data_IF_793158168859
#
_entry.id   IF_793158168859
#
_cell.length_a   1.000
_cell.length_b   1.000
_cell.length_c   1.000
_cell.angle_alpha   90.00
_cell.angle_beta   90.00
_cell.angle_gamma   90.00
#
_symmetry.space_group_name_H-M   'P 1'
#
loop_
_entity.id
_entity.type
_entity.pdbx_description
1 polymer ?
#
# COMPACT_ATOMS: atom_id res chain seq x y z
N UNK A 1 14.34 8.41 38.46
CA UNK A 1 13.81 8.78 36.86
C UNK A 1 13.66 7.14 36.50
N UNK A 2 14.58 6.29 36.59
CA UNK A 2 14.82 4.98 36.11
C UNK A 2 13.52 4.03 36.56
N UNK A 3 13.15 4.73 37.84
CA UNK A 3 11.67 3.36 37.73
C UNK A 3 9.83 4.00 37.70
N UNK A 4 10.00 4.95 37.36
CA UNK A 4 8.97 5.25 36.31
C UNK A 4 8.69 4.43 35.09
N UNK A 5 10.11 4.73 34.54
CA UNK A 5 10.39 3.93 32.64
C UNK A 5 9.78 2.92 32.68
N UNK A 6 10.84 1.94 33.63
CA UNK A 6 10.43 0.20 33.84
C UNK A 6 9.16 0.09 34.23
N UNK A 7 8.08 0.62 35.23
CA UNK A 7 6.78 0.89 35.29
C UNK A 7 5.66 0.90 33.85
N UNK A 8 6.37 1.90 33.81
CA UNK A 8 5.48 2.09 32.23
C UNK A 8 5.86 1.05 31.02
N UNK A 9 7.23 0.31 30.73
CA UNK A 9 7.38 -0.71 30.05
C UNK A 9 6.79 -1.94 30.33
N UNK A 10 6.73 -2.43 31.88
CA UNK A 10 5.95 -3.29 32.33
C UNK A 10 3.64 -3.18 31.82
N UNK A 11 3.85 -1.94 32.08
CA UNK A 11 2.60 -1.64 32.11
C UNK A 11 1.99 -1.86 30.48
N UNK A 12 3.10 -1.49 29.75
CA UNK A 12 2.46 -1.66 28.47
C UNK A 12 2.54 -3.29 28.02
N UNK A 13 3.85 -3.49 28.32
CA UNK A 13 3.92 -5.15 27.98
C UNK A 13 3.19 -6.12 28.59
N UNK A 14 2.16 -5.74 30.02
CA UNK A 14 0.69 -6.22 29.73
C UNK A 14 -0.11 -6.11 29.23
N UNK A 15 -0.33 -4.41 28.87
CA UNK A 15 -1.31 -4.32 28.07
C UNK A 15 -1.03 -5.63 26.40
N UNK A 16 -0.08 -5.02 26.21
CA UNK A 16 0.40 -6.06 25.12
C UNK A 16 -0.07 -7.62 24.96
N UNK A 17 0.92 -8.40 26.14
CA UNK A 17 0.16 -9.40 25.87
C UNK A 17 -1.44 -10.07 26.57
N UNK A 18 -1.56 -9.21 26.75
CA UNK A 18 -2.99 -9.22 27.09
C UNK A 18 -4.10 -9.24 26.18
N UNK A 19 -4.05 -8.50 25.35
CA UNK A 19 -4.28 -7.83 23.87
C UNK A 19 -3.64 -9.96 22.88
N UNK A 20 -2.57 -10.01 22.42
CA UNK A 20 -2.54 -11.06 22.09
C UNK A 20 -3.27 -12.12 22.69
N UNK A 21 -3.14 -12.46 24.01
CA UNK A 21 -3.98 -13.82 24.45
C UNK A 21 -5.38 -13.70 24.60
N UNK A 22 -5.64 -12.39 24.36
CA UNK A 22 -7.28 -12.40 23.98
C UNK A 22 -7.06 -12.94 22.55
N UNK A 23 -6.77 -12.25 21.32
CA UNK A 23 -6.74 -12.63 20.53
C UNK A 23 -6.44 -13.83 20.01
N UNK A 24 -5.42 -14.57 20.55
CA UNK A 24 -5.34 -16.05 20.04
C UNK A 24 -6.22 -17.09 20.76
N UNK A 25 -7.20 -16.40 22.15
CA UNK A 25 -8.44 -17.11 22.18
C UNK A 25 -9.52 -17.13 21.30
N UNK A 26 -9.69 -15.54 20.79
CA UNK A 26 -10.81 -15.44 19.59
C UNK A 26 -10.65 -16.43 18.59
N UNK A 27 -9.38 -16.45 17.84
CA UNK A 27 -8.86 -17.50 16.87
C UNK A 27 -8.71 -18.84 17.16
N UNK A 28 -8.68 -19.57 18.44
CA UNK A 28 -8.90 -21.09 18.56
C UNK A 28 -10.72 -21.47 18.86
N UNK A 29 -10.98 -20.10 19.10
CA UNK A 29 -12.85 -20.35 19.35
C UNK A 29 -13.46 -19.80 17.91
N UNK A 30 -12.93 -19.24 17.22
CA UNK A 30 -13.54 -19.25 15.73
C UNK A 30 -13.14 -20.28 14.95
N UNK A 31 -11.92 -21.08 14.98
CA UNK A 31 -11.36 -22.28 14.45
C UNK A 31 -12.15 -23.61 15.05
N UNK A 32 -12.37 -23.61 16.00
CA UNK A 32 -13.66 -24.49 16.87
C UNK A 32 -14.96 -24.33 16.25
N UNK A 33 -15.67 -23.34 15.95
CA UNK A 33 -16.87 -23.22 15.62
C UNK A 33 -17.63 -23.46 14.31
N UNK A 34 -16.16 -22.88 13.02
CA UNK A 34 -15.93 -23.82 11.84
C UNK A 34 -15.90 -24.71 11.78
N UNK A 35 -15.18 -25.75 12.56
CA UNK A 35 -15.29 -27.23 12.53
C UNK A 35 -16.68 -27.91 13.08
N UNK A 36 -17.12 -27.12 13.86
CA UNK A 36 -18.06 -27.62 14.20
C UNK A 36 -19.50 -27.58 13.25
N UNK A 37 -19.11 -26.13 12.94
CA UNK A 37 -20.34 -25.90 11.29
C UNK A 37 -20.23 -26.72 10.81
N UNK A 38 -19.13 -27.34 9.80
CA UNK A 38 -18.51 -28.26 8.91
C UNK A 38 -19.09 -29.53 9.09
N UNK A 39 -18.97 -29.92 10.42
CA UNK A 39 -19.49 -31.52 10.39
C UNK A 39 -20.66 -31.82 10.46
N UNK A 40 -21.54 -30.62 10.55
CA UNK A 40 -22.89 -30.56 10.77
C UNK A 40 -23.51 -30.45 9.34
N UNK A 41 -22.95 -29.67 8.49
CA UNK A 41 -23.66 -29.92 7.18
C UNK A 41 -23.16 -31.08 6.52
N UNK A 42 -22.82 -31.70 6.74
CA UNK A 42 -22.18 -32.88 6.44
C UNK A 42 -23.37 -34.08 6.52
N UNK A 43 -23.52 -34.05 7.75
CA UNK A 43 -24.56 -35.07 8.17
C UNK A 43 -26.32 -34.49 7.69
N UNK A 44 -26.53 -33.75 7.55
CA UNK A 44 -28.17 -33.02 7.03
C UNK A 44 -27.86 -33.28 5.56
N UNK A 45 -27.13 -33.30 4.48
CA UNK A 45 -26.97 -33.44 3.21
C UNK A 45 -27.71 -34.88 3.01
N UNK A 46 -27.61 -35.98 3.67
CA UNK A 46 -28.20 -37.11 3.26
C UNK A 46 -29.37 -37.63 3.82
N UNK A 47 -30.42 -36.69 3.95
CA UNK A 47 -31.53 -37.18 4.30
C UNK A 47 -32.49 -35.93 3.84
N UNK A 48 -33.45 -35.89 2.94
CA UNK A 48 -35.03 -35.39 2.47
C UNK A 48 -35.10 -34.18 1.67
N UNK A 49 -35.53 -34.86 0.81
CA UNK A 49 -36.63 -33.89 -0.72
C UNK A 49 -37.61 -32.62 0.04
N UNK A 50 -38.08 -31.75 -0.75
CA UNK A 50 -38.90 -31.40 -1.29
C UNK A 50 -39.54 -30.30 0.50
N UNK A 51 -39.61 -29.16 0.40
CA UNK A 51 -40.90 -28.07 0.19
C UNK A 51 -40.03 -26.56 0.49
N UNK A 52 -40.94 -26.01 -0.18
CA UNK A 52 -40.88 -24.12 -0.39
C UNK A 52 -41.33 -23.73 0.88
N UNK A 53 -40.30 -22.59 1.50
CA UNK A 53 -41.10 -22.05 2.15
C UNK A 53 -39.94 -20.64 2.53
N UNK A 54 -40.06 -19.68 1.94
CA UNK A 54 -39.43 -18.54 1.95
C UNK A 54 -39.56 -17.87 3.06
N UNK A 55 -38.27 -17.83 3.95
CA UNK A 55 -38.04 -16.73 5.30
C UNK A 55 -38.16 -15.17 4.96
N UNK A 56 -39.11 -14.84 5.84
CA UNK A 56 -39.39 -13.12 6.47
C UNK A 56 -38.09 -12.20 6.49
N UNK A 57 -38.29 -11.07 6.20
CA UNK A 57 -37.53 -9.81 6.04
C UNK A 57 -37.20 -9.59 7.60
N UNK A 58 -36.16 -9.79 8.15
CA UNK A 58 -35.76 -8.74 9.89
C UNK A 58 -34.96 -7.37 9.15
N UNK A 59 -35.74 -6.34 9.46
CA UNK A 59 -35.52 -4.88 9.23
C UNK A 59 -34.21 -5.04 10.31
N UNK A 60 -32.70 -4.97 9.99
CA UNK A 60 -31.55 -4.48 11.21
C UNK A 60 -31.63 -3.24 10.47
N UNK A 61 -31.58 -2.02 10.94
CA UNK A 61 -31.82 -0.59 10.85
C UNK A 61 -30.50 -0.35 11.51
N UNK A 62 -29.36 -0.76 10.83
CA UNK A 62 -27.64 -0.36 10.83
C UNK A 62 -27.78 1.26 10.52
N UNK A 63 -27.77 2.35 11.31
CA UNK A 63 -27.15 3.31 10.96
C UNK A 63 -25.82 3.24 10.57
N UNK A 64 -25.65 3.87 9.14
CA UNK A 64 -24.40 3.27 8.72
C UNK A 64 -23.64 4.97 9.11
N UNK A 65 -22.63 4.92 9.73
CA UNK A 65 -21.26 6.28 9.71
C UNK A 65 -21.35 6.65 8.15
N UNK A 66 -21.39 8.06 8.10
CA UNK A 66 -21.22 8.84 7.21
C UNK A 66 -19.67 8.81 7.07
N UNK A 67 -19.09 7.53 6.72
CA UNK A 67 -17.39 7.33 6.09
C UNK A 67 -17.57 7.91 5.58
N UNK A 68 -18.46 8.28 4.36
CA UNK A 68 -18.16 8.64 2.63
C UNK A 68 -17.73 10.10 2.55
N UNK A 69 -18.42 10.84 3.54
CA UNK A 69 -18.10 12.38 3.54
C UNK A 69 -16.68 12.59 4.21
N UNK A 70 -16.29 12.04 5.14
CA UNK A 70 -15.02 12.25 6.09
C UNK A 70 -13.87 11.91 5.01
N UNK A 71 -14.36 10.72 4.27
CA UNK A 71 -13.15 10.24 2.73
C UNK A 71 -12.52 11.63 1.69
N UNK A 72 -14.12 12.15 1.57
CA UNK A 72 -14.08 12.85 0.01
C UNK A 72 -13.70 14.78 1.06
N UNK A 73 -13.88 14.77 2.17
CA UNK A 73 -13.47 15.76 3.04
C UNK A 73 -11.75 15.92 3.03
N UNK A 74 -10.94 14.66 3.44
CA UNK A 74 -9.81 14.44 3.48
C UNK A 74 -8.53 14.24 2.83
N UNK A 75 -9.88 13.89 1.67
CA UNK A 75 -9.20 14.00 0.14
C UNK A 75 -9.26 14.99 -0.40
N UNK A 76 -9.93 15.95 -0.59
CA UNK A 76 -10.23 17.32 -0.63
C UNK A 76 -8.97 18.47 -0.25
N UNK A 77 -8.70 18.18 1.51
CA UNK A 77 -7.82 18.76 1.72
C UNK A 77 -6.62 18.68 1.42
N UNK A 78 -6.20 17.09 1.18
CA UNK A 78 -4.71 16.89 0.85
C UNK A 78 -4.67 17.25 -0.60
N UNK A 79 -5.57 16.84 -1.40
CA UNK A 79 -5.76 18.09 -2.89
C UNK A 79 -5.03 19.26 -2.59
N UNK A 80 -6.01 20.11 -2.15
CA UNK A 80 -5.28 21.47 -1.81
C UNK A 80 -3.90 21.55 -1.72
N UNK A 81 -3.48 20.68 -0.24
CA UNK A 81 -2.54 21.26 0.44
C UNK A 81 -1.62 20.91 -0.59
N UNK A 82 -1.45 19.79 -1.28
CA UNK A 82 -0.46 19.19 -1.99
C UNK A 82 -0.24 20.17 -3.66
N UNK A 83 -1.49 20.92 -3.51
CA UNK A 83 -1.26 21.67 -4.87
C UNK A 83 -0.47 22.88 -4.76
N UNK A 84 -0.26 23.54 -3.59
CA UNK A 84 0.33 24.42 -3.32
C UNK A 84 1.87 24.59 -3.02
N UNK A 85 3.02 23.52 -3.30
CA UNK A 85 4.08 22.82 -3.06
C UNK A 85 4.86 23.29 -4.54
N UNK A 86 3.98 23.49 -5.81
CA UNK A 86 4.60 23.30 -7.12
C UNK A 86 4.41 24.64 -7.98
N UNK A 87 3.59 25.53 -7.41
CA UNK A 87 2.70 26.32 -8.14
C UNK A 87 2.95 27.59 -8.33
N UNK A 88 4.65 27.61 -7.60
CA UNK A 88 5.16 29.09 -8.09
C UNK A 88 6.62 29.67 -8.52
N UNK A 89 7.41 28.45 -9.20
CA UNK A 89 8.51 28.64 -9.86
C UNK A 89 9.08 28.66 -11.26
N UNK A 90 10.12 30.38 -11.26
CA UNK A 90 9.77 30.23 -12.71
C UNK A 90 11.74 30.09 -13.02
N UNK A 91 12.35 30.34 -12.10
CA UNK A 91 13.46 29.74 -12.35
C UNK A 91 14.15 28.75 -12.15
N UNK A 92 15.38 28.13 -12.67
CA UNK A 92 16.08 26.65 -12.06
C UNK A 92 16.46 26.40 -11.15
N UNK A 93 17.17 27.45 -10.34
CA UNK A 93 17.46 26.59 -8.62
C UNK A 93 16.31 26.93 -7.85
N UNK A 94 15.50 27.18 -8.46
CA UNK A 94 14.08 26.47 -7.84
C UNK A 94 13.16 25.23 -7.99
N UNK A 95 13.39 25.01 -9.06
CA UNK A 95 13.22 23.54 -9.90
C UNK A 95 13.93 22.56 -9.29
N UNK A 96 15.71 22.59 -8.86
CA UNK A 96 16.00 22.18 -8.53
C UNK A 96 16.00 20.93 -6.97
N UNK A 97 15.59 22.28 -6.26
CA UNK A 97 15.12 22.36 -4.61
C UNK A 97 13.78 21.68 -4.55
N UNK A 98 12.49 21.97 -5.57
CA UNK A 98 11.62 20.88 -5.37
C UNK A 98 11.51 19.76 -5.28
N UNK A 99 12.70 19.12 -6.73
CA UNK A 99 13.68 17.96 -6.60
C UNK A 99 13.85 17.35 -5.43
N UNK A 100 14.86 17.97 -5.05
CA UNK A 100 15.16 18.02 -3.97
C UNK A 100 14.87 17.74 -2.67
N UNK A 101 14.02 18.44 -2.70
CA UNK A 101 12.59 18.40 -1.54
C UNK A 101 11.84 17.03 -1.29
N UNK A 102 11.32 16.83 -2.75
CA UNK A 102 10.17 15.33 -2.92
C UNK A 102 11.01 14.21 -2.75
N UNK A 103 12.65 14.26 -3.35
CA UNK A 103 13.16 13.48 -2.94
C UNK A 103 13.49 12.86 -1.69
N UNK A 104 13.68 13.91 -0.41
CA UNK A 104 13.38 13.75 0.54
C UNK A 104 12.69 13.17 1.42
N UNK A 105 11.22 13.63 0.93
CA UNK A 105 9.89 13.12 1.36
C UNK A 105 10.24 11.74 0.93
N UNK A 106 10.60 11.35 -0.05
CA UNK A 106 10.63 9.78 -0.41
C UNK A 106 11.55 9.03 0.75
N UNK A 107 12.90 9.37 0.76
CA UNK A 107 13.76 8.93 1.21
C UNK A 107 13.23 9.33 3.18
N UNK A 108 12.38 9.56 3.71
CA UNK A 108 12.14 9.87 4.79
C UNK A 108 11.68 8.52 5.38
N UNK A 109 12.41 7.91 6.68
CA UNK A 109 12.22 6.93 7.55
C UNK A 109 10.70 7.51 8.36
N UNK A 110 9.63 8.10 8.14
CA UNK A 110 8.45 8.71 8.87
C UNK A 110 7.69 7.59 9.11
N UNK A 111 6.85 7.60 10.47
CA UNK A 111 5.79 6.45 10.56
C UNK A 111 4.74 6.45 9.76
N UNK A 112 4.52 5.64 9.06
CA UNK A 112 3.82 5.17 8.37
C UNK A 112 2.54 5.29 7.99
N UNK A 113 1.28 5.56 7.66
CA UNK A 113 0.04 5.68 7.94
C UNK A 113 -0.69 5.10 6.73
N UNK A 114 -0.27 4.59 6.15
CA UNK A 114 -0.52 3.21 5.10
C UNK A 114 -1.27 2.64 5.33
N UNK A 115 -2.60 1.98 5.06
CA UNK A 115 -3.63 1.58 5.51
C UNK A 115 -4.18 0.52 4.28
N UNK A 116 -5.02 -0.07 4.56
CA UNK A 116 -5.51 -1.20 3.30
C UNK A 116 -6.57 -0.47 2.68
N UNK A 117 -7.46 0.92 2.83
CA UNK A 117 -8.79 1.20 2.42
C UNK A 117 -7.66 2.09 1.36
N UNK A 118 -6.22 2.63 1.44
CA UNK A 118 -5.72 3.55 0.42
C UNK A 118 -5.35 2.26 -0.91
N UNK A 119 -5.85 1.30 -1.22
CA UNK A 119 -5.80 0.31 -2.61
C UNK A 119 -7.27 0.03 -2.28
N UNK A 120 -7.53 0.27 -3.73
CA UNK A 120 -9.05 -0.23 -4.43
C UNK A 120 -8.95 -1.63 -4.28
N UNK A 121 -7.96 -2.29 -5.23
CA UNK A 121 -7.86 -3.76 -5.26
C UNK A 121 -7.48 -4.88 -3.87
N UNK A 122 -7.34 -3.84 -2.56
CA UNK A 122 -8.00 -4.78 -1.21
C UNK A 122 -9.31 -4.05 -0.95
N UNK A 123 -9.81 -3.01 -1.52
CA UNK A 123 -11.29 -2.60 -0.38
C UNK A 123 -12.37 -4.34 -1.08
N UNK A 124 -12.17 -4.92 -2.39
CA UNK A 124 -13.15 -5.89 -2.52
C UNK A 124 -12.20 -7.28 -2.37
N UNK A 125 -12.78 -8.31 -1.39
CA UNK A 125 -12.69 -9.74 -1.24
C UNK A 125 -11.46 -9.91 -0.64
N UNK A 126 -11.00 -9.23 0.90
CA UNK A 126 -9.65 -9.77 1.30
C UNK A 126 -10.38 -10.74 2.71
N UNK A 127 -9.52 -11.68 2.15
CA UNK A 127 -9.94 -13.17 2.64
C UNK A 127 -10.36 -14.56 2.07
N UNK A 128 -11.32 -13.50 0.97
CA UNK A 128 -11.41 -14.86 -0.13
C UNK A 128 -10.55 -15.40 -1.34
N UNK A 129 -10.53 -16.52 -1.97
CA UNK A 129 -9.35 -17.06 -2.75
C UNK A 129 -7.94 -16.28 -2.56
N UNK A 130 -7.47 -17.05 -1.67
CA UNK A 130 -6.20 -17.23 -1.31
C UNK A 130 -5.52 -18.09 -1.97
N UNK A 131 -3.96 -18.16 -2.37
CA UNK A 131 -3.17 -18.58 -2.90
C UNK A 131 -1.89 -18.27 -2.28
N UNK A 132 -1.41 -19.32 -1.66
CA UNK A 132 0.19 -19.53 -1.01
C UNK A 132 1.11 -18.93 -2.23
N UNK A 133 2.17 -17.98 -2.16
CA UNK A 133 3.08 -17.65 -2.45
C UNK A 133 4.14 -17.50 -1.79
N UNK A 134 5.74 -17.97 -1.42
CA UNK A 134 6.34 -17.98 -0.78
C UNK A 134 6.44 -18.58 0.64
N UNK A 135 6.16 -17.76 1.81
CA UNK A 135 5.57 -18.04 2.95
C UNK A 135 4.04 -17.54 3.38
N UNK A 136 3.42 -16.73 2.31
CA UNK A 136 2.30 -16.28 2.90
C UNK A 136 0.92 -16.01 2.08
N UNK A 137 -0.31 -16.83 2.30
CA UNK A 137 -1.32 -16.62 1.74
C UNK A 137 -1.62 -15.00 1.00
N UNK A 138 -1.42 -15.61 0.62
CA UNK A 138 -2.12 -13.77 -0.79
C UNK A 138 -3.35 -14.03 -1.64
N UNK A 139 -4.22 -12.55 -1.87
CA UNK A 139 -5.39 -12.54 -2.55
C UNK A 139 -4.91 -12.84 -3.92
N UNK A 140 -5.91 -13.43 -4.63
CA UNK A 140 -5.60 -14.46 -5.99
C UNK A 140 -5.09 -12.81 -6.95
N UNK A 141 -6.19 -11.51 -6.69
CA UNK A 141 -5.98 -10.33 -7.41
C UNK A 141 -4.18 -9.49 -7.85
N UNK A 142 -3.75 -10.02 -6.08
CA UNK A 142 -2.32 -9.99 -5.99
C UNK A 142 -1.55 -10.87 -6.45
N UNK A 143 -1.76 -12.06 -6.74
CA UNK A 143 -0.73 -13.58 -7.14
C UNK A 143 0.01 -13.20 -8.36
N UNK A 144 -0.29 -12.59 -9.73
CA UNK A 144 0.61 -12.58 -10.69
C UNK A 144 1.63 -11.40 -9.83
N UNK A 145 1.59 -10.40 -9.40
CA UNK A 145 2.88 -10.23 -8.86
C UNK A 145 3.27 -10.51 -7.77
N UNK A 146 2.49 -11.31 -6.78
CA UNK A 146 3.55 -11.93 -6.09
C UNK A 146 4.35 -13.45 -6.62
N UNK A 147 3.60 -14.16 -7.39
CA UNK A 147 4.89 -14.53 -8.16
C UNK A 147 5.86 -13.86 -8.88
N UNK A 148 5.55 -13.16 -9.80
CA UNK A 148 6.37 -12.03 -10.66
C UNK A 148 7.98 -11.69 -9.96
N UNK A 149 7.39 -11.22 -8.36
CA UNK A 149 8.53 -10.66 -7.47
C UNK A 149 9.29 -11.53 -7.26
N UNK A 150 8.72 -13.33 -6.07
CA UNK A 150 8.88 -14.19 -6.13
C UNK A 150 10.20 -14.66 -6.74
N UNK A 151 9.97 -15.20 -8.22
CA UNK A 151 10.44 -15.40 -9.30
C UNK A 151 12.18 -14.68 -9.82
N UNK A 152 11.85 -13.35 -9.43
CA UNK A 152 12.72 -12.68 -10.38
C UNK A 152 13.84 -12.37 -9.11
N UNK A 153 13.57 -11.91 -7.79
CA UNK A 153 13.89 -11.30 -6.27
C UNK A 153 14.05 -12.78 -5.41
N UNK A 154 13.11 -14.01 -5.83
CA UNK A 154 13.28 -14.91 -4.25
C UNK A 154 12.23 -14.79 -3.44
N UNK A 155 12.65 -15.18 -2.59
CA UNK A 155 11.80 -14.82 -0.80
C UNK A 155 12.79 -13.58 -0.49
N UNK A 156 11.53 -12.33 -0.86
CA UNK A 156 12.00 -11.14 -0.17
C UNK A 156 11.97 -10.95 1.30
N UNK A 157 11.04 -11.94 1.84
CA UNK A 157 10.58 -11.99 3.22
C UNK A 157 11.87 -12.88 4.11
N UNK A 158 12.53 -13.66 3.57
CA UNK A 158 13.38 -14.83 4.37
C UNK A 158 14.44 -14.28 5.36
N UNK A 159 14.34 -12.76 5.22
CA UNK A 159 15.60 -12.36 6.37
C UNK A 159 14.48 -11.22 7.72
N UNK A 160 13.37 -11.68 7.29
CA UNK A 160 12.56 -10.97 8.04
C UNK A 160 12.22 -11.92 9.07
N UNK A 161 12.76 -11.13 10.98
CA UNK A 161 12.62 -11.94 12.28
C UNK A 161 10.86 -12.00 12.58
N UNK A 162 10.35 -11.29 12.10
CA UNK A 162 8.62 -11.01 12.46
C UNK A 162 8.09 -12.50 12.17
N UNK A 163 7.14 -12.99 13.07
CA UNK A 163 5.94 -13.97 12.63
C UNK A 163 5.47 -13.70 11.92
N UNK A 164 4.58 -14.71 11.24
CA UNK A 164 3.55 -14.16 9.57
C UNK A 164 2.54 -13.29 10.05
N UNK A 165 2.10 -13.42 11.30
CA UNK A 165 0.91 -12.55 11.56
C UNK A 165 1.14 -11.12 11.65
N UNK A 166 2.54 -11.07 12.10
CA UNK A 166 3.23 -9.40 11.72
C UNK A 166 3.27 -9.04 10.63
N UNK A 167 4.53 -9.85 9.76
CA UNK A 167 4.17 -9.64 8.67
C UNK A 167 4.11 -9.80 7.21
N UNK A 168 2.84 -10.56 7.42
CA UNK A 168 1.57 -10.37 6.50
C UNK A 168 1.18 -9.04 6.14
N UNK A 169 0.50 -8.59 6.67
CA UNK A 169 0.07 -7.37 6.15
C UNK A 169 0.91 -6.29 5.48
N UNK A 170 2.23 -6.12 6.12
CA UNK A 170 3.40 -5.04 5.19
C UNK A 170 3.83 -6.03 4.14
N UNK A 171 3.14 -6.76 3.95
CA UNK A 171 3.65 -7.95 2.04
C UNK A 171 2.70 -7.53 1.56
N UNK A 172 1.37 -7.76 1.90
CA UNK A 172 0.13 -7.19 1.23
C UNK A 172 0.13 -5.93 1.00
N UNK A 173 0.23 -5.16 1.80
CA UNK A 173 0.53 -3.50 0.95
C UNK A 173 1.21 -3.85 0.31
N UNK A 174 2.65 -4.07 0.31
CA UNK A 174 4.04 -4.25 -0.48
C UNK A 174 3.60 -4.98 -1.83
N UNK A 175 2.72 -5.88 -1.86
CA UNK A 175 2.06 -6.27 -3.27
C UNK A 175 1.10 -5.23 -4.05
N UNK A 176 0.65 -4.52 -3.16
CA UNK A 176 -0.53 -3.93 -3.35
C UNK A 176 0.16 -2.25 -4.52
N UNK A 177 0.86 -2.04 -3.46
CA UNK A 177 1.81 -0.56 -4.30
C UNK A 177 2.62 -1.31 -5.40
N UNK A 178 3.27 -2.72 -5.51
CA UNK A 178 3.73 -3.08 -6.66
C UNK A 178 2.62 -3.21 -8.21
N UNK A 179 1.43 -3.80 -7.59
CA UNK A 179 0.22 -3.70 -8.32
C UNK A 179 -0.14 -2.96 -9.21
N UNK A 180 -0.26 -1.51 -8.28
CA UNK A 180 -1.09 -0.41 -8.75
C UNK A 180 0.26 0.52 -9.43
N UNK A 181 1.58 0.55 -9.20
CA UNK A 181 2.84 0.64 -10.68
C UNK A 181 2.43 -0.02 -11.56
N UNK A 182 1.87 -1.64 -11.91
CA UNK A 182 2.21 -2.74 -13.08
C UNK A 182 0.33 -2.04 -13.66
N UNK A 183 -0.07 -1.20 -13.12
CA UNK A 183 -1.58 -0.38 -13.26
C UNK A 183 -1.48 0.77 -14.28
N UNK A 184 -0.73 1.33 -13.33
CA UNK A 184 -1.01 3.29 -13.37
C UNK A 184 -0.05 3.56 -14.57
N UNK A 185 -0.10 4.28 -15.06
CA UNK A 185 1.21 5.43 -15.54
C UNK A 185 1.23 6.74 -15.40
N UNK A 186 2.15 7.13 -15.55
CA UNK A 186 2.62 8.94 -14.94
C UNK A 186 1.15 9.82 -15.14
N UNK A 187 0.73 9.69 -16.19
CA UNK A 187 -0.75 10.76 -16.16
C UNK A 187 -1.42 10.80 -15.06
N UNK A 188 -2.08 9.45 -14.75
CA UNK A 188 -2.99 8.25 -13.64
C UNK A 188 -2.36 8.82 -12.28
N UNK A 189 -1.24 9.51 -11.97
CA UNK A 189 -1.38 9.22 -10.15
C UNK A 189 -0.90 11.03 -10.12
N UNK A 190 -0.62 11.07 -8.56
CA UNK A 190 -0.56 11.90 -7.79
C UNK A 190 0.44 11.98 -6.74
N UNK A 191 0.90 13.04 -6.42
CA UNK A 191 1.56 12.91 -5.28
C UNK A 191 1.58 11.93 -4.27
N UNK A 192 0.03 12.34 -3.58
CA UNK A 192 -0.39 11.40 -2.65
C UNK A 192 -0.16 10.00 -2.74
N UNK A 193 -0.62 9.64 -4.14
CA UNK A 193 -0.04 8.12 -4.53
C UNK A 193 0.93 7.24 -4.43
N UNK A 194 2.11 8.47 -4.68
CA UNK A 194 3.35 8.03 -4.87
C UNK A 194 4.00 7.83 -3.55
N UNK A 195 3.63 8.54 -2.24
CA UNK A 195 3.48 8.71 -0.94
C UNK A 195 3.19 7.69 -0.47
N UNK A 196 2.19 7.18 -0.82
CA UNK A 196 0.97 5.62 -0.30
C UNK A 196 2.02 4.51 -1.24
N UNK A 197 2.77 4.69 -2.00
CA UNK A 197 3.63 3.76 -2.00
C UNK A 197 5.05 3.69 -1.60
N UNK A 198 5.32 4.71 -1.11
CA UNK A 198 6.73 4.95 -0.11
C UNK A 198 6.11 4.47 1.07
N UNK A 199 5.58 4.45 1.36
CA UNK A 199 4.53 4.00 3.04
C UNK A 199 5.05 2.43 2.75
N UNK A 200 4.16 1.64 1.87
CA UNK A 200 3.93 0.09 2.09
C UNK A 200 5.76 -0.27 1.52
N UNK A 201 6.30 0.58 1.05
CA UNK A 201 7.74 0.18 0.70
C UNK A 201 8.25 -0.12 2.06
N UNK A 202 8.40 1.11 2.47
CA UNK A 202 9.00 1.33 3.72
C UNK A 202 9.06 0.80 4.95
N UNK A 203 7.33 0.22 5.07
CA UNK A 203 6.64 -0.97 5.97
C UNK A 203 7.43 -2.39 5.82
N UNK A 204 7.50 -2.63 4.67
CA UNK A 204 8.55 -3.77 3.72
C UNK A 204 9.70 -3.58 4.30
N UNK A 205 10.60 -2.55 4.24
CA UNK A 205 11.77 -2.30 4.46
C UNK A 205 12.38 -2.39 6.20
N UNK A 206 11.21 -1.37 6.80
CA UNK A 206 11.57 -1.70 8.00
C UNK A 206 11.37 -3.01 8.95
N UNK A 207 10.56 -3.86 8.15
CA UNK A 207 10.56 -5.44 8.24
C UNK A 207 11.67 -6.28 8.18
N UNK A 208 12.55 -5.82 7.42
CA UNK A 208 13.83 -6.64 7.20
C UNK A 208 13.80 -7.68 5.61
N UNK A 209 12.77 -7.24 5.00
CA UNK A 209 12.43 -7.74 3.80
C UNK A 209 13.46 -7.14 2.67
N UNK A 210 13.80 -7.70 1.28
CA UNK A 210 14.62 -7.72 0.57
C UNK A 210 14.00 -6.58 -0.14
N UNK A 211 13.58 -5.25 -0.60
CA UNK A 211 12.88 -4.79 -0.93
C UNK A 211 13.70 -3.62 -1.27
N UNK A 212 15.11 -3.48 -1.64
CA UNK A 212 15.69 -1.95 -1.87
C UNK A 212 15.25 -2.03 -3.61
N UNK A 213 15.44 -3.04 -4.41
CA UNK A 213 14.84 -2.46 -6.01
C UNK A 213 13.58 -2.11 -6.01
N UNK A 214 13.10 -2.09 -5.07
CA UNK A 214 11.78 -1.35 -5.08
C UNK A 214 11.41 0.06 -4.78
N UNK A 215 12.46 0.27 -3.40
CA UNK A 215 12.93 2.09 -3.39
C UNK A 215 13.52 2.41 -4.46
N UNK A 216 14.70 1.93 -5.07
CA UNK A 216 15.39 2.24 -5.83
C UNK A 216 14.31 2.83 -7.48
N UNK A 217 13.40 1.84 -7.65
CA UNK A 217 12.49 1.96 -8.26
C UNK A 217 11.39 3.17 -8.20
N UNK A 218 11.26 3.41 -7.06
CA UNK A 218 9.62 4.56 -6.26
C UNK A 218 10.80 5.86 -6.58
N UNK A 219 12.29 5.90 -6.50
CA UNK A 219 12.88 6.83 -6.53
C UNK A 219 13.06 7.22 -8.20
N UNK A 220 12.79 6.68 -9.44
CA UNK A 220 13.10 6.61 -10.56
C UNK A 220 11.58 7.00 -10.73
N UNK A 221 10.27 6.43 -10.55
CA UNK A 221 9.21 7.04 -10.80
C UNK A 221 8.68 8.44 -9.54
N UNK A 222 9.35 9.01 -9.19
CA UNK A 222 9.57 9.96 -8.34
C UNK A 222 9.93 11.41 -9.00
N UNK A 223 10.99 11.10 -9.72
CA UNK A 223 11.88 12.08 -10.79
C UNK A 223 10.83 12.26 -12.08
N UNK A 224 10.63 10.66 -12.77
CA UNK A 224 9.25 10.95 -14.00
C UNK A 224 8.42 11.75 -13.41
N UNK A 225 7.77 12.05 -12.09
CA UNK A 225 6.40 12.11 -11.86
C UNK A 225 6.91 14.34 -11.96
N UNK A 226 7.87 14.29 -11.77
CA UNK A 226 8.64 15.90 -11.54
C UNK A 226 8.70 16.09 -12.82
N UNK A 227 9.16 15.13 -13.80
CA UNK A 227 9.72 15.77 -14.98
C UNK A 227 8.61 15.74 -15.73
N UNK A 228 7.85 15.17 -15.59
CA UNK A 228 6.27 14.79 -16.38
C UNK A 228 5.18 16.13 -15.94
N UNK A 229 5.19 16.65 -14.98
CA UNK A 229 4.53 17.94 -14.23
C UNK A 229 5.22 18.93 -15.26
N UNK A 230 6.71 19.10 -14.53
CA UNK A 230 7.33 19.99 -15.71
C UNK A 230 6.76 20.22 -17.25
N UNK A 231 7.21 18.99 -17.54
CA UNK A 231 6.50 19.02 -19.00
C UNK A 231 5.45 19.31 -19.70
N UNK A 232 4.24 18.57 -18.60
CA UNK A 232 2.95 19.56 -19.02
C UNK A 232 2.96 21.23 -18.66
N UNK A 233 3.67 21.58 -17.86
CA UNK A 233 3.68 23.38 -18.06
C UNK A 233 4.02 23.76 -19.13
N UNK A 234 5.48 23.50 -19.62
CA UNK A 234 6.03 23.67 -20.75
C UNK A 234 5.45 23.27 -22.31
N UNK A 235 4.51 22.78 -22.40
CA UNK A 235 3.27 22.44 -23.25
C UNK A 235 2.45 23.68 -23.36
N UNK A 236 2.59 24.44 -22.49
CA UNK A 236 1.79 25.85 -22.67
C UNK A 236 2.47 27.15 -22.67
N UNK A 237 3.73 27.03 -22.88
CA UNK A 237 4.91 28.37 -22.68
C UNK A 237 5.84 27.63 -24.05
N UNK A 238 5.90 28.00 -25.10
CA UNK A 238 6.94 27.78 -25.83
C UNK A 238 8.36 29.13 -25.59
N UNK A 239 8.96 27.88 -24.69
CA UNK A 239 10.62 28.37 -23.66
C UNK A 239 10.96 27.06 -23.61
N UNK A 240 11.91 26.96 -24.18
CA UNK A 240 13.19 25.40 -24.28
C UNK A 240 13.87 26.21 -24.20
N UNK A 241 15.23 25.12 -22.59
CA UNK A 241 16.65 25.16 -23.05
C UNK A 241 17.41 26.44 -22.93
N UNK A 242 17.60 26.10 -21.61
CA UNK A 242 18.93 27.23 -20.98
C UNK A 242 19.42 26.59 -19.65
N UNK A 243 18.67 25.17 -19.00
CA UNK A 243 19.26 24.89 -17.66
C UNK A 243 20.11 23.88 -17.88
N UNK A 244 21.20 23.94 -17.32
CA UNK A 244 21.93 22.85 -17.20
C UNK A 244 22.44 22.68 -15.70
N UNK A 245 21.24 21.70 -14.88
CA UNK A 245 21.31 21.12 -13.66
C UNK A 245 21.07 19.57 -13.96
N UNK A 246 22.05 18.87 -14.03
CA UNK A 246 21.55 17.43 -14.43
C UNK A 246 21.12 16.79 -13.61
N UNK A 247 20.44 17.31 -12.51
CA UNK A 247 19.35 16.41 -11.61
C UNK A 247 17.84 16.98 -12.54
N UNK A 248 17.78 18.35 -13.51
CA UNK A 248 16.25 18.28 -13.79
C UNK A 248 16.34 17.75 -15.21
N UNK A 249 17.76 17.43 -15.60
CA UNK A 249 17.39 16.58 -16.97
C UNK A 249 17.35 14.73 -16.73
N UNK A 250 17.90 14.61 -15.23
CA UNK A 250 17.33 12.84 -14.95
C UNK A 250 15.56 13.20 -15.50
N UNK A 251 15.43 14.15 -14.48
CA UNK A 251 13.84 14.23 -14.38
C UNK A 251 13.26 14.19 -15.75
N UNK A 252 13.99 14.44 -16.67
CA UNK A 252 12.74 14.66 -18.13
C UNK A 252 13.31 13.56 -18.56
N UNK A 253 14.49 12.86 -18.37
CA UNK A 253 14.71 11.13 -19.17
C UNK A 253 13.71 10.58 -18.40
N UNK A 254 13.93 10.39 -17.11
CA UNK A 254 12.96 9.63 -16.13
C UNK A 254 11.30 9.60 -16.95
N UNK A 255 11.06 10.68 -17.55
CA UNK A 255 9.17 11.34 -17.27
C UNK A 255 9.31 10.92 -19.00
N UNK A 256 10.39 10.87 -19.72
CA UNK A 256 10.37 10.54 -21.12
C UNK A 256 10.18 8.85 -21.24
N UNK A 257 10.92 8.07 -20.08
CA UNK A 257 10.91 6.65 -20.28
C UNK A 257 9.90 6.09 -19.91
N UNK A 258 9.36 6.18 -18.92
CA UNK A 258 7.23 6.37 -18.46
C UNK A 258 6.58 6.37 -19.29
N UNK A 259 6.81 7.42 -19.74
CA UNK A 259 5.54 7.97 -20.62
C UNK A 259 4.68 6.77 -21.70
N UNK A 260 3.33 7.02 -20.96
CA UNK A 260 2.35 5.93 -22.00
C UNK A 260 2.96 4.73 -21.65
N UNK A 261 3.94 4.16 -20.49
CA UNK A 261 3.96 3.06 -20.38
C UNK A 261 3.29 2.44 -18.78
N UNK A 262 3.62 1.87 -18.30
CA UNK A 262 2.95 0.82 -16.56
C UNK A 262 4.42 1.22 -15.83
N UNK A 263 4.56 2.17 -15.11
CA UNK A 263 5.33 2.63 -13.80
C UNK A 263 5.92 1.65 -12.93
N UNK A 264 5.95 0.26 -13.57
CA UNK A 264 6.29 -1.09 -13.48
C UNK A 264 7.28 -1.15 -14.27
N UNK A 265 7.62 -0.52 -15.20
CA UNK A 265 8.53 -0.75 -16.41
C UNK A 265 9.92 -0.62 -16.02
N UNK A 266 10.23 -1.97 -16.33
CA UNK A 266 11.51 -2.15 -15.52
C UNK A 266 11.94 -2.25 -14.52
N UNK A 267 11.26 -3.06 -13.64
CA UNK A 267 10.86 -3.54 -12.01
C UNK A 267 11.17 -4.79 -12.21
N UNK A 268 10.89 -4.95 -13.16
CA UNK A 268 11.23 -7.12 -13.10
C UNK A 268 11.89 -7.32 -14.36
N UNK A 269 12.88 -6.77 -14.71
CA UNK A 269 14.11 -7.19 -15.95
C UNK A 269 15.67 -7.13 -14.77
#
# INVERSE_FOLDING_TARGET
MLTWVLKLFLSVYKILTAYSNNRSMECDTAAKVVEAENVTMAEENANHKVKEATPRRMREEYRKPNVTGQHKKLKAELEEENATVFEGMSSASEQGKVVEKFMEQLNANVKSEVDYSHFEILEKGLGKDLILVGRFNVPLRLASIAHRIYDIYGDITASSRQSDCAAKPSYILFCAAIKEMDDLKLDQVNETKILVWRDAINNAHNLQFGVDFAIKHLKRIGRAYIGFKAMKRKSNTEDMLNNKDGFVEDCFREAKYFLGKPLSMGLFH
#
